data_IF_402909310984
#
_entry.id   IF_402909310984
#
_cell.length_a   1.000
_cell.length_b   1.000
_cell.length_c   1.000
_cell.angle_alpha   90.00
_cell.angle_beta   90.00
_cell.angle_gamma   90.00
#
_symmetry.space_group_name_H-M   'P 1'
#
loop_
_entity.id
_entity.type
_entity.pdbx_description
1 polymer ?
#
# COMPACT_ATOMS: atom_id res chain seq x y z
N UNK A 1 -10.49 11.58 29.14
CA UNK A 1 -10.22 10.86 27.44
C UNK A 1 -8.55 11.03 27.08
N UNK A 2 -7.06 10.04 27.62
CA UNK A 2 -5.59 10.52 26.81
C UNK A 2 -5.80 9.95 25.54
N UNK A 3 -5.70 11.01 24.81
CA UNK A 3 -5.36 11.09 23.68
C UNK A 3 -3.19 10.83 23.68
N UNK A 4 -3.13 9.56 23.35
CA UNK A 4 -1.63 9.72 22.79
C UNK A 4 -1.05 10.64 22.24
N UNK A 5 0.16 10.68 21.70
CA UNK A 5 1.18 11.57 21.04
C UNK A 5 0.44 12.30 19.84
N UNK A 6 -0.50 11.41 18.82
CA UNK A 6 -0.97 11.14 17.51
C UNK A 6 -2.13 11.43 17.96
N UNK A 7 -3.03 11.78 18.71
CA UNK A 7 -4.47 11.34 18.45
C UNK A 7 -4.90 10.70 18.04
N UNK A 8 -6.29 10.55 17.94
CA UNK A 8 -7.23 8.96 17.05
C UNK A 8 -7.03 9.92 15.27
N UNK A 9 -6.19 8.78 14.98
CA UNK A 9 -5.92 8.71 13.56
C UNK A 9 -6.41 7.51 12.90
N UNK A 10 -7.02 7.64 11.57
CA UNK A 10 -7.50 6.57 10.88
C UNK A 10 -6.46 7.16 9.35
N UNK A 11 -5.71 6.01 9.30
CA UNK A 11 -5.05 6.12 8.14
C UNK A 11 -6.10 4.61 7.31
N UNK A 12 -6.23 4.99 5.79
CA UNK A 12 -6.31 4.30 4.55
C UNK A 12 -5.81 3.97 3.22
N UNK A 13 -5.55 3.01 3.02
CA UNK A 13 -4.30 3.09 1.88
C UNK A 13 -5.45 2.04 0.79
N UNK A 14 -5.97 2.77 -0.78
CA UNK A 14 -6.85 2.42 -1.38
C UNK A 14 -5.83 1.51 -2.87
N UNK A 15 -5.43 0.34 -2.29
CA UNK A 15 -4.28 -0.47 -3.08
C UNK A 15 -4.62 -0.77 -4.61
N UNK A 16 -6.01 -0.65 -4.78
CA UNK A 16 -6.73 -1.57 -5.90
C UNK A 16 -6.71 -1.46 -7.43
N UNK A 17 -5.53 -0.97 -7.84
CA UNK A 17 -5.01 -0.75 -9.25
C UNK A 17 -4.45 -1.46 -9.61
N UNK A 18 -5.25 -2.60 -11.14
CA UNK A 18 -4.05 -3.16 -11.84
C UNK A 18 -2.55 -2.82 -12.48
N UNK A 19 -2.10 -2.42 -11.98
CA UNK A 19 -0.50 -1.82 -12.01
C UNK A 19 -0.25 -2.42 -13.39
N UNK A 20 -1.04 -2.14 -14.48
CA UNK A 20 -0.17 -2.65 -16.06
C UNK A 20 0.95 -1.86 -16.74
N UNK A 21 1.34 -1.30 -16.08
CA UNK A 21 2.64 -0.25 -16.54
C UNK A 21 3.94 -0.96 -15.87
N UNK A 22 3.33 -2.07 -14.91
CA UNK A 22 4.41 -2.66 -14.53
C UNK A 22 4.73 -4.50 -14.45
N UNK A 23 3.61 -4.59 -15.33
CA UNK A 23 4.14 -6.13 -16.10
C UNK A 23 5.53 -6.56 -16.38
N UNK A 24 5.81 -7.43 -16.52
CA UNK A 24 5.21 -8.68 -15.55
C UNK A 24 5.30 -8.64 -14.34
N UNK A 25 5.76 -7.88 -13.59
CA UNK A 25 5.97 -7.68 -12.19
C UNK A 25 4.58 -7.98 -11.15
N UNK A 26 3.42 -7.37 -12.03
CA UNK A 26 2.41 -7.29 -11.66
C UNK A 26 1.12 -8.64 -11.93
N UNK A 27 1.77 -9.68 -12.55
CA UNK A 27 1.10 -10.72 -13.75
C UNK A 27 0.29 -11.97 -12.02
N UNK A 28 1.00 -11.87 -11.09
CA UNK A 28 0.57 -12.97 -10.01
C UNK A 28 0.72 -11.94 -8.33
N UNK A 29 0.72 -10.55 -8.68
CA UNK A 29 1.02 -9.29 -7.50
C UNK A 29 0.00 -8.34 -7.77
N UNK A 30 -0.58 -7.53 -6.44
CA UNK A 30 -0.80 -6.07 -6.72
C UNK A 30 0.58 -5.19 -6.85
N UNK A 31 0.58 -4.15 -7.56
CA UNK A 31 1.64 -3.18 -7.23
C UNK A 31 1.85 -2.83 -6.40
N UNK A 32 1.69 -2.80 -4.83
CA UNK A 32 1.95 -2.44 -3.82
C UNK A 32 2.91 -3.72 -3.20
N UNK A 33 2.85 -5.36 -3.60
CA UNK A 33 3.47 -5.79 -3.40
C UNK A 33 4.92 -6.43 -4.21
N UNK A 34 5.09 -5.67 -5.26
CA UNK A 34 6.38 -5.82 -6.05
C UNK A 34 7.40 -4.70 -4.63
N UNK A 35 8.60 -6.27 -4.71
CA UNK A 35 9.29 -5.76 -4.07
C UNK A 35 10.27 -4.26 -4.55
N UNK A 36 11.13 -3.65 -3.47
CA UNK A 36 11.51 -2.64 -3.44
C UNK A 36 12.70 -2.70 -2.91
N UNK A 37 13.90 -2.61 -2.71
CA UNK A 37 15.67 -2.08 -2.58
C UNK A 37 15.73 -3.61 -1.83
N UNK A 38 16.46 -4.48 -2.45
CA UNK A 38 16.60 -5.59 -1.28
C UNK A 38 17.67 -5.40 -0.68
#
# INVERSE_FOLDING_TARGET
MYTGKHGRVLGIVLAGGKGERLMPLTSYRAKPAVYFAA
#
